data_IF_693322803401
#
_entry.id   IF_693322803401
#
_cell.length_a   1.000
_cell.length_b   1.000
_cell.length_c   1.000
_cell.angle_alpha   90.00
_cell.angle_beta   90.00
_cell.angle_gamma   90.00
#
_symmetry.space_group_name_H-M   'P 1'
#
loop_
_entity.id
_entity.type
_entity.pdbx_description
1 polymer ?
#
# COMPACT_ATOMS: atom_id res chain seq x y z
N UNK A 1 4.32 53.67 -63.10
CA UNK A 1 5.51 53.08 -63.13
C UNK A 1 4.02 51.81 -63.33
N UNK A 2 3.32 52.12 -64.44
CA UNK A 2 2.23 50.93 -65.15
C UNK A 2 3.83 50.02 -65.46
N UNK A 3 3.19 49.04 -66.60
CA UNK A 3 3.32 48.10 -67.40
C UNK A 3 4.78 46.90 -67.47
N UNK A 4 5.24 46.50 -66.54
CA UNK A 4 5.72 45.62 -66.45
C UNK A 4 6.15 43.94 -66.33
N UNK A 5 4.70 43.82 -65.50
CA UNK A 5 4.47 42.54 -64.80
C UNK A 5 4.13 41.45 -65.64
N UNK A 6 3.07 42.01 -66.99
CA UNK A 6 1.92 41.41 -67.55
C UNK A 6 2.37 40.57 -68.63
N UNK A 7 3.85 40.25 -68.80
CA UNK A 7 4.34 39.37 -70.03
C UNK A 7 4.93 38.08 -69.17
N UNK A 8 4.20 37.56 -68.55
CA UNK A 8 5.10 36.08 -67.98
C UNK A 8 4.31 35.14 -67.75
N UNK A 9 2.71 35.83 -68.09
CA UNK A 9 1.89 34.61 -67.12
C UNK A 9 1.06 33.85 -68.81
N UNK A 10 1.31 34.13 -70.04
CA UNK A 10 1.08 33.71 -71.17
C UNK A 10 1.75 32.96 -72.21
N UNK A 11 2.73 32.34 -71.17
CA UNK A 11 4.08 30.89 -71.85
C UNK A 11 3.41 29.73 -71.21
N UNK A 12 2.59 29.38 -70.74
CA UNK A 12 2.32 27.50 -70.15
C UNK A 12 1.11 27.10 -70.82
N UNK A 13 0.66 27.72 -71.95
CA UNK A 13 -0.63 27.29 -72.93
C UNK A 13 -0.29 26.39 -73.63
N UNK A 14 0.29 25.17 -73.03
CA UNK A 14 1.34 23.66 -73.56
C UNK A 14 1.65 22.96 -72.76
N UNK A 15 1.00 22.58 -71.67
CA UNK A 15 1.69 21.59 -71.22
C UNK A 15 0.28 20.53 -71.31
N UNK A 16 0.82 19.83 -72.61
CA UNK A 16 -0.34 18.73 -72.72
C UNK A 16 -0.28 17.73 -71.64
N UNK A 17 -1.78 17.45 -71.11
CA UNK A 17 -2.18 16.81 -69.61
C UNK A 17 -1.18 14.94 -70.30
N UNK A 18 -0.24 14.77 -69.55
CA UNK A 18 0.50 13.12 -69.26
C UNK A 18 -0.71 12.50 -69.42
N UNK A 19 -1.53 11.55 -69.92
CA UNK A 19 -2.06 10.57 -69.45
C UNK A 19 -1.71 9.87 -68.38
N UNK A 20 -2.92 9.84 -67.05
CA UNK A 20 -2.54 9.31 -65.24
C UNK A 20 -1.89 8.10 -65.26
N UNK A 21 -0.33 8.17 -65.44
CA UNK A 21 -0.41 6.57 -64.88
C UNK A 21 -0.99 5.87 -64.31
N UNK A 22 -1.65 4.78 -64.40
CA UNK A 22 -2.64 3.91 -64.15
C UNK A 22 -2.13 4.04 -62.33
N UNK A 23 -2.89 4.61 -61.57
CA UNK A 23 -2.43 3.99 -59.82
C UNK A 23 -3.40 2.90 -59.64
N UNK A 24 -2.36 1.60 -59.90
CA UNK A 24 -2.99 0.49 -59.76
C UNK A 24 -2.03 -0.71 -59.97
N UNK A 25 -0.38 -0.46 -59.34
CA UNK A 25 0.18 -1.56 -58.78
C UNK A 25 -0.68 -1.98 -57.15
N UNK A 26 -1.38 -2.61 -57.31
CA UNK A 26 -1.72 -2.78 -55.77
C UNK A 26 -1.32 -4.13 -55.92
N UNK A 27 -0.01 -4.66 -55.37
CA UNK A 27 0.84 -5.73 -55.21
C UNK A 27 -0.33 -6.18 -54.62
N UNK A 28 -0.45 -7.73 -54.85
CA UNK A 28 -1.63 -8.19 -53.70
C UNK A 28 -0.76 -8.83 -52.44
N UNK A 29 -1.94 -7.93 -50.98
CA UNK A 29 -1.28 -7.52 -49.96
C UNK A 29 -1.43 -9.43 -49.76
N UNK A 30 -0.30 -9.93 -48.88
CA UNK A 30 -0.88 -11.18 -48.32
C UNK A 30 -2.11 -11.54 -47.78
N UNK A 31 -3.45 -11.99 -48.33
CA UNK A 31 -3.93 -12.58 -46.99
C UNK A 31 -3.59 -13.14 -45.95
N UNK A 32 -3.84 -12.98 -44.50
CA UNK A 32 -3.79 -13.43 -43.17
C UNK A 32 -4.24 -15.03 -42.86
N UNK A 33 -3.41 -15.86 -43.11
CA UNK A 33 -4.13 -17.56 -42.63
C UNK A 33 -4.81 -17.83 -41.52
N UNK A 34 -6.34 -18.26 -41.54
CA UNK A 34 -6.41 -18.95 -40.07
C UNK A 34 -5.47 -19.45 -39.05
N UNK A 35 -4.65 -20.24 -40.46
CA UNK A 35 -3.43 -21.18 -39.11
C UNK A 35 -2.84 -19.89 -38.20
N UNK A 36 -2.39 -18.77 -39.12
CA UNK A 36 -1.13 -17.98 -38.53
C UNK A 36 -1.72 -17.10 -37.42
N UNK A 37 -2.74 -17.29 -37.22
CA UNK A 37 -3.64 -16.15 -36.47
C UNK A 37 -3.74 -17.38 -35.09
N UNK A 38 -4.27 -18.61 -35.56
CA UNK A 38 -4.14 -19.56 -34.30
C UNK A 38 -3.01 -20.01 -33.49
N UNK A 39 -2.07 -20.03 -34.34
CA UNK A 39 -0.47 -20.23 -33.71
C UNK A 39 -0.18 -19.13 -33.13
N UNK A 40 -0.81 -18.33 -32.98
CA UNK A 40 -0.17 -16.87 -32.23
C UNK A 40 -0.44 -16.37 -31.14
N UNK A 41 -2.08 -17.10 -31.27
CA UNK A 41 -3.27 -17.04 -30.20
C UNK A 41 -3.01 -17.95 -29.24
N UNK A 42 -2.44 -18.85 -29.48
CA UNK A 42 -1.80 -20.13 -29.05
C UNK A 42 -0.41 -19.70 -28.08
N UNK A 43 0.34 -19.23 -28.82
CA UNK A 43 1.67 -18.70 -28.23
C UNK A 43 1.49 -17.83 -27.01
N UNK A 44 0.63 -17.07 -27.48
CA UNK A 44 0.26 -15.63 -26.66
C UNK A 44 -0.53 -16.49 -25.41
N UNK A 45 -1.47 -17.52 -25.32
CA UNK A 45 -2.44 -17.99 -24.25
C UNK A 45 -1.53 -19.37 -23.57
N UNK A 46 -0.05 -19.42 -24.06
CA UNK A 46 0.57 -20.31 -23.73
C UNK A 46 1.49 -19.39 -22.24
N UNK A 47 2.28 -18.25 -22.21
CA UNK A 47 3.11 -17.23 -22.17
C UNK A 47 1.98 -16.45 -20.50
N UNK A 48 0.71 -16.33 -21.31
CA UNK A 48 -0.14 -15.54 -20.20
C UNK A 48 -0.33 -16.45 -19.27
N UNK A 49 -0.23 -18.43 -19.77
CA UNK A 49 -0.46 -19.21 -18.19
C UNK A 49 0.33 -19.03 -17.34
N UNK A 50 1.80 -18.60 -17.99
CA UNK A 50 2.92 -18.96 -16.93
C UNK A 50 3.00 -17.01 -16.00
N UNK A 51 2.46 -16.42 -16.28
CA UNK A 51 2.91 -15.18 -16.62
C UNK A 51 1.45 -14.45 -15.14
N UNK A 52 0.33 -15.07 -15.60
CA UNK A 52 -0.53 -14.62 -14.83
C UNK A 52 -0.70 -14.94 -12.89
N UNK A 53 -0.15 -16.34 -12.82
CA UNK A 53 0.20 -16.72 -11.52
C UNK A 53 1.58 -15.78 -11.04
N UNK A 54 2.14 -15.06 -11.49
CA UNK A 54 3.58 -14.48 -11.08
C UNK A 54 3.41 -13.09 -10.66
N UNK A 55 2.16 -12.52 -11.80
CA UNK A 55 1.53 -11.39 -11.38
C UNK A 55 0.75 -11.23 -10.15
N UNK A 56 -0.22 -12.21 -10.07
CA UNK A 56 -0.67 -12.34 -8.20
C UNK A 56 -0.19 -12.10 -7.44
N UNK A 57 1.13 -12.95 -7.13
CA UNK A 57 2.24 -12.85 -6.40
C UNK A 57 3.21 -11.76 -6.12
N UNK A 58 3.28 -11.26 -7.12
CA UNK A 58 3.90 -9.43 -6.68
C UNK A 58 3.30 -8.57 -6.67
N UNK A 59 1.95 -8.69 -6.81
CA UNK A 59 0.72 -7.99 -6.39
C UNK A 59 0.55 -8.02 -4.41
N UNK A 60 0.44 -9.28 -4.23
CA UNK A 60 0.31 -9.25 -3.00
C UNK A 60 1.82 -8.93 -2.28
N UNK A 61 2.95 -9.11 -2.69
CA UNK A 61 3.73 -8.43 -2.30
C UNK A 61 3.85 -7.15 -2.15
N UNK A 62 3.70 -6.39 -3.27
CA UNK A 62 3.94 -5.15 -3.10
C UNK A 62 2.83 -4.41 -2.49
N UNK A 63 1.49 -5.04 -2.05
CA UNK A 63 0.48 -4.10 -0.71
C UNK A 63 0.70 -4.59 0.02
N UNK A 64 2.17 -5.54 0.61
CA UNK A 64 2.82 -6.18 1.38
C UNK A 64 3.64 -5.01 1.98
N UNK A 65 4.37 -4.99 1.60
CA UNK A 65 5.51 -3.78 1.35
C UNK A 65 4.53 -2.24 1.44
N UNK A 66 3.48 -2.11 1.08
CA UNK A 66 2.71 -0.85 1.34
C UNK A 66 2.31 -0.67 2.78
N UNK A 67 1.89 -1.81 3.04
CA UNK A 67 1.59 -1.80 4.42
C UNK A 67 2.26 -1.71 5.63
N UNK A 68 3.54 -2.43 5.09
CA UNK A 68 4.87 -2.34 6.01
C UNK A 68 5.32 -0.70 5.90
N UNK A 69 5.18 0.44 4.90
CA UNK A 69 5.73 1.66 4.39
C UNK A 69 4.41 2.32 5.83
N UNK A 70 3.22 2.03 5.29
CA UNK A 70 1.81 2.65 6.51
C UNK A 70 2.27 1.94 8.00
N UNK A 71 2.39 1.25 8.26
CA UNK A 71 3.05 1.29 9.92
C UNK A 71 4.00 1.59 9.70
N UNK A 72 5.50 2.30 9.34
CA UNK A 72 6.62 2.74 9.83
C UNK A 72 5.89 4.11 9.72
N UNK A 73 5.31 4.70 9.11
CA UNK A 73 4.90 6.08 8.79
C UNK A 73 3.97 6.59 10.10
N UNK A 74 2.99 5.62 10.53
CA UNK A 74 2.30 5.60 11.79
C UNK A 74 3.51 5.45 13.24
N UNK A 75 4.47 4.51 13.20
CA UNK A 75 5.89 4.02 13.93
C UNK A 75 6.66 5.85 13.98
N UNK A 76 7.18 6.66 12.83
CA UNK A 76 7.21 7.87 12.80
C UNK A 76 6.75 8.70 13.77
N UNK A 77 5.34 8.70 13.50
CA UNK A 77 4.89 9.64 13.66
C UNK A 77 3.85 9.57 15.30
N UNK A 78 4.32 8.46 16.04
CA UNK A 78 4.66 8.12 16.81
C UNK A 78 5.69 8.15 17.89
N UNK A 79 6.40 8.41 17.26
CA UNK A 79 8.02 8.74 17.50
C UNK A 79 8.13 10.64 17.96
N UNK A 80 7.47 11.17 17.03
CA UNK A 80 7.16 12.53 16.85
C UNK A 80 6.20 13.06 18.18
N UNK A 81 5.30 12.06 17.91
CA UNK A 81 4.59 12.41 19.78
C UNK A 81 5.31 11.91 20.96
N UNK A 82 6.01 11.41 20.79
CA UNK A 82 6.93 10.48 22.03
C UNK A 82 7.62 11.27 22.42
N UNK A 83 8.02 12.28 21.09
CA UNK A 83 9.15 13.48 21.51
C UNK A 83 9.13 14.47 22.28
N UNK A 84 7.45 15.27 22.06
CA UNK A 84 6.97 16.11 22.26
C UNK A 84 6.01 15.64 23.60
N UNK A 85 5.73 14.77 24.08
CA UNK A 85 4.62 14.85 25.02
C UNK A 85 5.46 13.88 26.24
N UNK A 86 6.40 12.79 26.07
CA UNK A 86 7.08 12.02 26.63
C UNK A 86 6.80 10.61 26.72
N UNK A 87 5.59 10.20 26.32
CA UNK A 87 4.85 9.07 26.68
C UNK A 87 4.47 8.32 25.18
N UNK A 88 4.43 7.03 25.10
CA UNK A 88 3.43 6.60 24.35
C UNK A 88 1.95 7.15 24.06
N UNK A 89 1.03 7.09 23.13
CA UNK A 89 -0.35 7.06 22.94
C UNK A 89 -0.86 6.16 23.67
N UNK A 90 -2.29 6.88 24.23
CA UNK A 90 -3.23 5.43 24.45
C UNK A 90 -3.97 4.94 23.65
N UNK A 91 -4.36 3.59 23.69
CA UNK A 91 -5.11 2.89 23.10
C UNK A 91 -6.23 3.37 23.17
N UNK A 92 -7.28 3.50 24.05
CA UNK A 92 -8.37 4.04 24.17
C UNK A 92 -8.35 5.05 26.14
N UNK A 93 -8.57 6.51 25.85
CA UNK A 93 -8.85 6.76 27.20
C UNK A 93 -10.49 7.60 27.38
N UNK A 94 -10.88 7.93 26.28
CA UNK A 94 -12.10 8.47 25.61
C UNK A 94 -12.70 8.51 24.35
N UNK A 95 -13.97 9.22 23.92
CA UNK A 95 -14.44 8.99 22.45
C UNK A 95 -13.33 9.64 21.54
N UNK A 96 -12.57 10.93 22.01
CA UNK A 96 -11.45 11.51 21.50
C UNK A 96 -10.36 11.59 21.55
N UNK A 97 -10.00 10.93 22.98
CA UNK A 97 -8.44 10.27 22.84
C UNK A 97 -7.83 8.87 22.63
N UNK A 98 -7.70 8.44 21.18
CA UNK A 98 -7.46 7.45 21.20
C UNK A 98 -5.62 7.66 19.73
N UNK A 99 -5.24 6.63 20.30
CA UNK A 99 -3.88 6.73 19.71
C UNK A 99 -3.53 7.25 18.28
N UNK A 100 -4.98 7.01 16.95
CA UNK A 100 -5.18 7.79 16.16
C UNK A 100 -5.21 9.40 16.19
N UNK A 101 -6.18 9.74 16.79
CA UNK A 101 -6.90 11.08 17.29
C UNK A 101 -5.20 11.82 18.03
N UNK A 102 -4.56 11.24 18.88
CA UNK A 102 -3.27 12.17 19.10
C UNK A 102 -1.90 11.94 18.56
N UNK A 103 -2.06 10.96 17.10
CA UNK A 103 -1.17 10.67 16.59
C UNK A 103 -1.42 11.57 15.15
N UNK A 104 -2.62 11.68 14.55
CA UNK A 104 -3.36 12.51 13.70
C UNK A 104 -2.52 13.74 13.25
N UNK A 105 -1.92 14.72 13.78
CA UNK A 105 -1.56 15.65 13.98
C UNK A 105 0.20 15.56 13.15
N UNK A 106 0.66 14.82 13.73
CA UNK A 106 1.53 14.05 13.00
C UNK A 106 1.98 13.58 11.80
N UNK A 107 0.88 12.89 11.59
CA UNK A 107 0.54 12.20 9.69
C UNK A 107 0.11 13.32 9.13
N UNK A 108 0.69 13.39 7.23
CA UNK A 108 0.03 13.97 6.82
C UNK A 108 -1.47 14.31 6.34
N UNK A 109 -1.86 15.21 5.94
CA UNK A 109 -3.50 15.92 6.18
C UNK A 109 -3.75 14.80 4.94
N UNK A 110 -5.11 14.13 5.05
CA UNK A 110 -5.62 13.48 4.16
C UNK A 110 -5.03 11.87 3.29
N UNK A 111 -3.97 11.62 4.53
CA UNK A 111 -3.25 10.44 4.24
C UNK A 111 -4.18 8.89 4.83
N UNK A 112 -4.13 7.95 3.96
CA UNK A 112 -4.81 6.37 3.89
C UNK A 112 -3.81 5.78 4.46
N UNK A 113 -3.03 6.03 5.87
CA UNK A 113 -1.44 5.21 6.48
C UNK A 113 -2.57 4.69 7.50
N UNK A 114 -4.07 4.33 7.49
CA UNK A 114 -4.17 3.22 8.77
C UNK A 114 -4.83 2.28 8.26
N UNK A 115 -4.94 2.85 6.77
CA UNK A 115 -5.38 1.28 6.46
C UNK A 115 -4.38 0.28 5.90
N UNK A 116 -4.73 -0.44 5.52
CA UNK A 116 -3.76 -1.77 4.89
C UNK A 116 -4.19 -2.40 3.64
N UNK A 117 -3.75 -2.28 2.60
CA UNK A 117 -4.27 -2.34 1.17
C UNK A 117 -4.54 -4.28 1.02
N UNK A 118 -4.43 -5.04 1.90
CA UNK A 118 -4.68 -6.15 1.91
C UNK A 118 -5.45 -6.58 2.64
N UNK A 119 -6.58 -5.89 3.70
CA UNK A 119 -7.51 -5.53 4.21
C UNK A 119 -8.61 -5.65 3.47
N UNK A 120 -9.63 -6.46 3.39
CA UNK A 120 -10.49 -6.84 2.56
C UNK A 120 -12.05 -6.08 2.93
N UNK A 121 -12.25 -5.99 4.34
CA UNK A 121 -12.96 -5.31 5.00
C UNK A 121 -12.95 -4.01 4.98
N UNK A 122 -12.02 -3.14 4.81
CA UNK A 122 -11.79 -1.90 4.22
C UNK A 122 -12.23 -1.33 5.35
N UNK A 123 -12.79 -1.79 6.42
CA UNK A 123 -13.84 -1.09 7.76
C UNK A 123 -13.19 -0.04 8.12
N UNK A 124 -13.97 1.46 7.95
CA UNK A 124 -14.16 2.70 8.71
C UNK A 124 -14.45 2.44 10.22
N UNK A 125 -13.55 3.36 11.14
CA UNK A 125 -13.99 3.51 12.66
C UNK A 125 -15.66 4.28 13.09
N UNK A 126 -16.23 4.04 14.04
CA UNK A 126 -17.06 3.94 14.13
C UNK A 126 -17.62 5.52 14.09
N UNK A 127 -16.38 6.64 14.54
CA UNK A 127 -16.29 7.90 15.07
C UNK A 127 -15.87 8.79 13.80
N UNK A 128 -15.37 8.66 12.78
CA UNK A 128 -15.23 8.82 12.03
C UNK A 128 -14.40 8.30 10.74
N UNK A 129 -15.55 8.55 9.94
CA UNK A 129 -15.83 7.52 8.18
C UNK A 129 -14.51 7.70 7.68
N UNK A 130 -13.74 8.84 7.76
CA UNK A 130 -12.62 8.81 6.82
C UNK A 130 -11.59 8.18 7.03
N UNK A 131 -11.61 7.42 8.33
CA UNK A 131 -10.08 6.52 8.67
C UNK A 131 -10.81 5.01 8.53
N UNK A 132 -10.39 4.40 7.21
CA UNK A 132 -10.39 2.96 7.34
C UNK A 132 -8.84 2.75 8.43
N UNK A 133 -9.19 1.47 9.12
CA UNK A 133 -8.57 1.38 10.20
C UNK A 133 -8.23 -0.62 9.78
N UNK A 134 -6.69 -0.65 9.83
CA UNK A 134 -6.20 -1.88 9.69
C UNK A 134 -5.31 -2.08 11.10
N UNK A 135 -5.20 -1.32 11.69
CA UNK A 135 -3.77 -1.65 12.39
C UNK A 135 -3.98 -1.28 13.92
N UNK A 136 -3.44 -1.95 14.84
CA UNK A 136 -3.80 -1.72 16.41
C UNK A 136 -3.04 -1.84 16.87
N UNK A 137 -2.74 -1.02 18.16
CA UNK A 137 -1.81 -0.79 19.16
C UNK A 137 -1.80 -2.21 20.26
N UNK A 138 -0.59 -2.42 20.57
CA UNK A 138 -0.05 -3.47 21.33
C UNK A 138 -0.76 -3.41 22.62
N UNK A 139 -1.35 -4.29 23.55
CA UNK A 139 -2.34 -4.17 24.97
C UNK A 139 -1.96 -5.49 25.88
N UNK A 140 -0.59 -5.94 25.42
CA UNK A 140 -0.13 -6.73 26.25
C UNK A 140 0.96 -6.03 27.25
N UNK A 141 1.17 -6.81 28.46
CA UNK A 141 1.92 -6.59 29.95
C UNK A 141 3.05 -5.46 29.76
N UNK A 142 3.14 -4.59 30.85
CA UNK A 142 4.11 -3.55 30.66
C UNK A 142 4.68 -3.57 32.53
N UNK A 143 6.12 -3.27 32.87
CA UNK A 143 6.51 -3.43 33.87
C UNK A 143 6.22 -4.42 34.76
N UNK A 144 5.50 -5.72 34.43
CA UNK A 144 4.84 -6.90 35.06
C UNK A 144 3.69 -6.56 35.61
N UNK A 145 3.05 -5.24 36.06
CA UNK A 145 1.66 -5.09 36.55
C UNK A 145 0.69 -5.17 35.40
N UNK A 146 -0.45 -4.98 35.46
CA UNK A 146 -1.45 -5.10 34.37
C UNK A 146 -1.64 -3.94 33.51
N UNK A 147 -0.40 -2.95 33.50
CA UNK A 147 -0.18 -1.44 32.32
C UNK A 147 0.02 -2.21 31.08
N UNK A 148 0.06 -1.55 29.99
CA UNK A 148 0.05 -1.97 28.70
C UNK A 148 -0.65 -0.25 27.76
N UNK A 149 -0.22 0.04 26.68
CA UNK A 149 -0.37 0.78 25.92
C UNK A 149 -1.89 1.23 25.79
N UNK A 150 -2.74 0.46 26.48
CA UNK A 150 -4.23 1.00 26.91
C UNK A 150 -3.72 2.03 27.91
N UNK A 151 -3.38 2.27 29.02
CA UNK A 151 -2.43 3.37 29.50
C UNK A 151 -0.81 4.40 28.88
N UNK A 152 -1.44 5.71 29.53
CA UNK A 152 0.08 6.38 29.07
C UNK A 152 1.52 5.74 29.40
N UNK A 153 2.53 4.92 28.70
CA UNK A 153 3.38 4.71 28.99
C UNK A 153 4.63 5.41 28.87
N UNK A 154 5.29 5.80 29.88
CA UNK A 154 6.66 6.57 29.40
C UNK A 154 7.40 5.66 28.72
N UNK A 155 7.99 7.04 27.89
CA UNK A 155 9.22 6.26 26.79
C UNK A 155 10.58 5.54 27.13
N UNK A 156 10.87 5.84 28.60
CA UNK A 156 12.19 5.65 29.16
C UNK A 156 11.56 4.57 30.13
N UNK A 157 10.37 4.10 30.25
CA UNK A 157 10.39 2.83 31.59
C UNK A 157 10.10 1.62 30.36
N UNK A 158 9.79 1.76 28.73
CA UNK A 158 10.24 0.52 27.85
C UNK A 158 11.58 0.36 27.69
N UNK A 159 11.77 -0.73 28.35
CA UNK A 159 12.88 -2.10 28.85
C UNK A 159 13.53 -1.95 27.50
N UNK A 160 12.87 -2.73 26.72
CA UNK A 160 13.35 -3.28 25.11
C UNK A 160 12.71 -2.30 24.14
N UNK A 161 12.49 -1.70 23.82
CA UNK A 161 11.57 -1.09 22.77
C UNK A 161 12.23 -1.33 21.20
N UNK A 162 13.22 -1.95 20.47
CA UNK A 162 13.60 -2.95 19.48
C UNK A 162 13.16 -4.07 19.74
N UNK A 163 12.83 -4.95 20.67
CA UNK A 163 12.03 -6.27 20.74
C UNK A 163 10.80 -5.96 21.18
N UNK A 164 9.76 -5.03 21.36
CA UNK A 164 8.63 -4.90 21.85
C UNK A 164 7.53 -4.38 20.46
N UNK A 165 6.62 -5.19 20.21
CA UNK A 165 5.56 -4.46 19.40
C UNK A 165 5.31 -3.86 19.60
N UNK A 166 4.72 -2.46 18.91
CA UNK A 166 4.00 -1.20 19.34
C UNK A 166 2.63 -1.08 18.48
N UNK A 167 2.87 -1.09 17.36
CA UNK A 167 1.66 -1.80 16.39
C UNK A 167 1.52 -3.13 15.18
N UNK A 168 0.67 -3.92 15.32
CA UNK A 168 0.82 -4.70 14.50
C UNK A 168 -0.77 -4.64 13.57
N UNK A 169 -0.65 -5.47 12.01
CA UNK A 169 -2.07 -5.60 11.60
C UNK A 169 -2.68 -6.27 12.77
N UNK A 170 -3.96 -5.47 12.46
CA UNK A 170 -5.21 -5.77 13.48
C UNK A 170 -6.44 -6.42 12.62
N UNK A 171 -7.30 -6.66 13.47
CA UNK A 171 -8.91 -6.57 13.12
C UNK A 171 -9.35 -5.78 12.60
N UNK A 172 -9.59 -5.42 11.25
CA UNK A 172 -10.38 -4.27 10.94
C UNK A 172 -11.02 -3.56 11.67
N UNK A 173 -11.39 -2.40 11.74
CA UNK A 173 -12.35 -1.33 12.57
C UNK A 173 -11.73 -1.59 14.30
N UNK A 174 -10.82 -2.56 14.56
CA UNK A 174 -10.22 -2.52 15.94
C UNK A 174 -9.04 -1.60 16.17
N UNK A 175 -8.36 -0.96 17.14
CA UNK A 175 -7.45 -0.40 17.30
C UNK A 175 -6.69 -0.20 18.08
N UNK A 176 -6.78 -1.90 19.00
CA UNK A 176 -5.74 -3.10 19.57
C UNK A 176 -5.55 -3.76 19.36
N UNK A 177 -4.77 -4.67 19.36
CA UNK A 177 -4.04 -6.03 19.13
C UNK A 177 -3.71 -6.73 20.66
N UNK A 178 -3.61 -7.72 20.66
CA UNK A 178 -2.59 -8.46 21.82
C UNK A 178 -3.22 -8.13 22.95
N UNK A 179 -4.01 -8.91 23.77
CA UNK A 179 -4.69 -9.18 25.30
C UNK A 179 -4.46 -10.23 25.92
N UNK A 180 -4.68 -10.28 26.74
CA UNK A 180 -4.36 -11.43 28.19
C UNK A 180 -5.64 -12.52 28.26
N UNK A 181 -5.32 -13.90 28.32
CA UNK A 181 -4.24 -14.20 28.35
C UNK A 181 -3.42 -14.24 27.38
N UNK A 182 -1.52 -14.41 26.97
CA UNK A 182 -1.38 -14.85 26.22
C UNK A 182 -1.37 -16.13 25.71
N UNK A 183 -1.63 -15.94 23.81
CA UNK A 183 -2.00 -17.21 22.76
C UNK A 183 -1.27 -16.98 21.77
N UNK A 184 -0.85 -17.76 21.09
CA UNK A 184 -0.55 -18.25 19.92
C UNK A 184 -1.78 -18.94 18.76
N UNK A 185 -2.30 -18.32 18.06
CA UNK A 185 -1.84 -16.70 17.17
C UNK A 185 -2.32 -15.74 18.22
N UNK A 186 -1.46 -14.78 17.99
CA UNK A 186 -2.07 -13.48 18.96
C UNK A 186 -3.66 -13.13 18.71
N UNK A 187 -4.42 -13.33 20.11
CA UNK A 187 -5.48 -12.19 19.58
C UNK A 187 -5.64 -10.88 19.23
N UNK A 188 -6.31 -10.58 17.90
CA UNK A 188 -6.70 -9.50 17.61
C UNK A 188 -5.75 -9.08 16.48
N UNK A 189 -4.83 -9.69 15.99
CA UNK A 189 -3.51 -9.71 14.81
C UNK A 189 -4.43 -10.67 13.67
N UNK A 190 -4.29 -9.42 12.67
CA UNK A 190 -4.83 -10.29 11.61
C UNK A 190 -3.62 -10.61 10.77
N UNK A 191 -3.21 -11.85 10.59
CA UNK A 191 -2.57 -12.33 9.65
C UNK A 191 -2.91 -12.80 8.10
N UNK A 192 -3.07 -11.42 7.67
CA UNK A 192 -4.00 -11.30 6.04
C UNK A 192 -2.47 -11.45 5.92
N UNK A 193 -1.31 -11.15 5.38
CA UNK A 193 -0.23 -11.11 4.44
C UNK A 193 0.09 -12.66 3.85
N UNK A 194 0.39 -12.85 2.95
CA UNK A 194 1.13 -13.87 2.07
C UNK A 194 1.74 -14.96 3.07
N UNK A 195 1.28 -16.37 3.30
CA UNK A 195 2.04 -17.27 4.19
C UNK A 195 1.96 -17.06 6.00
N UNK A 196 0.48 -16.53 6.02
CA UNK A 196 -0.37 -16.41 7.19
C UNK A 196 0.42 -15.37 8.03
N UNK A 197 1.19 -14.31 7.23
CA UNK A 197 2.12 -13.45 7.97
C UNK A 197 1.41 -11.98 8.16
N UNK A 198 2.10 -11.48 9.31
CA UNK A 198 1.16 -9.93 9.71
C UNK A 198 2.46 -9.07 9.75
N UNK A 199 2.31 -7.31 9.15
CA UNK A 199 3.36 -6.70 9.17
C UNK A 199 2.99 -5.59 11.39
N UNK A 200 4.02 -5.52 11.66
CA UNK A 200 4.45 -5.22 12.37
C UNK A 200 5.23 -3.73 12.90
N UNK A 201 5.47 -2.88 13.98
CA UNK A 201 5.94 -1.66 13.54
C UNK A 201 6.60 -1.83 15.57
N UNK A 202 7.96 -2.22 15.76
CA UNK A 202 8.45 -2.25 17.01
C UNK A 202 8.47 -0.83 17.43
N UNK A 203 8.72 -0.84 18.52
CA UNK A 203 8.65 0.58 19.58
C UNK A 203 10.27 1.22 19.45
N UNK A 204 11.15 1.02 18.19
CA UNK A 204 12.26 1.66 18.14
C UNK A 204 11.79 2.32 16.55
N UNK A 205 10.94 2.00 16.10
CA UNK A 205 10.08 2.39 15.08
C UNK A 205 10.31 1.32 13.86
N UNK A 206 11.08 0.50 14.19
CA UNK A 206 11.36 -0.54 13.04
C UNK A 206 10.16 -1.69 12.42
N UNK A 207 10.01 -1.46 11.55
CA UNK A 207 8.60 -2.50 10.86
C UNK A 207 9.49 -3.53 9.90
N UNK A 208 8.95 -4.23 10.50
CA UNK A 208 8.83 -5.50 9.99
C UNK A 208 7.70 -7.00 9.89
N UNK A 209 7.98 -7.85 8.69
CA UNK A 209 6.70 -8.75 8.76
C UNK A 209 7.05 -9.99 9.16
N UNK A 210 6.42 -10.38 10.50
CA UNK A 210 6.18 -11.81 11.26
C UNK A 210 5.34 -12.36 11.12
N UNK A 211 5.35 -14.00 11.04
CA UNK A 211 4.93 -15.09 11.01
C UNK A 211 4.21 -15.47 12.09
N UNK A 212 4.84 -15.21 13.32
CA UNK A 212 5.19 -15.96 14.34
C UNK A 212 5.68 -15.19 15.79
N UNK A 213 5.21 -15.33 16.86
CA UNK A 213 5.33 -14.12 17.44
C UNK A 213 5.23 -15.20 19.23
N UNK A 214 6.80 -14.89 19.65
CA UNK A 214 7.03 -14.91 20.85
C UNK A 214 6.25 -14.26 21.95
N UNK A 215 5.97 -14.72 23.30
CA UNK A 215 5.26 -13.82 24.23
C UNK A 215 6.42 -12.64 24.50
N UNK A 216 7.63 -12.86 24.53
CA UNK A 216 8.48 -11.75 24.60
C UNK A 216 8.19 -10.53 23.69
N UNK A 217 8.16 -10.41 22.46
CA UNK A 217 7.94 -9.40 21.33
C UNK A 217 6.84 -8.61 21.67
N UNK A 218 5.68 -9.20 22.45
CA UNK A 218 4.41 -8.66 22.86
C UNK A 218 4.80 -8.16 24.29
N UNK A 219 5.36 -8.73 25.24
CA UNK A 219 5.26 -8.26 26.89
C UNK A 219 6.68 -7.61 27.00
N UNK A 220 6.07 -6.29 26.95
CA UNK A 220 7.21 -5.63 26.94
C UNK A 220 7.68 -5.36 28.56
N UNK A 221 7.59 -6.28 29.64
CA UNK A 221 7.82 -6.05 30.90
C UNK A 221 8.43 -7.17 31.38
N UNK A 222 8.64 -8.37 30.12
CA UNK A 222 10.27 -9.72 30.42
C UNK A 222 11.03 -9.23 29.64
#
# INVERSE_FOLDING_TARGET
>A
MLRKERQRLDGCRGLQERPGAPYGSGWPEPGFTLVELLVVVAIISALFGILLPALGRCRESAKQVTCLSNLKQIGLATELYVGEYGYYPRAWADSECRWMDLVKPFVAKKSRVYGCPSDRLQKPVQWDPEIILSYGMNCFNFAGDKYCFWYSVKACDVVRPAATILFADCTPGKYYCGWLPWKEPVNGVDYRHSNDRFCAVLGDGHAETLTTTTEQLWDAAR
#
